data_IF_374020101735
#
_entry.id   IF_374020101735
#
_cell.length_a   1.000
_cell.length_b   1.000
_cell.length_c   1.000
_cell.angle_alpha   90.00
_cell.angle_beta   90.00
_cell.angle_gamma   90.00
#
_symmetry.space_group_name_H-M   'P 1'
#
loop_
_entity.id
_entity.type
_entity.pdbx_description
1 polymer ?
#
# COMPACT_ATOMS: atom_id res chain seq x y z
N UNK A 1 3.50 18.19 17.62
CA UNK A 1 4.33 18.10 16.52
C UNK A 1 3.93 16.57 15.67
N UNK A 2 3.62 15.97 14.70
CA UNK A 2 3.79 14.85 14.37
C UNK A 2 5.28 13.76 14.23
N UNK A 3 5.03 12.99 15.26
CA UNK A 3 6.28 12.20 15.28
C UNK A 3 7.16 12.34 14.54
N UNK A 4 8.39 12.66 14.37
CA UNK A 4 9.62 12.54 13.83
C UNK A 4 9.20 11.33 12.56
N UNK A 5 8.83 11.15 12.25
CA UNK A 5 8.95 9.78 10.87
C UNK A 5 10.93 9.25 10.77
N UNK A 6 10.74 8.29 11.31
CA UNK A 6 12.51 7.84 11.52
C UNK A 6 12.09 6.47 10.37
N UNK A 7 12.28 6.70 9.33
CA UNK A 7 12.49 5.35 8.34
C UNK A 7 13.84 4.33 9.32
N UNK A 8 13.54 3.23 9.30
CA UNK A 8 14.65 2.34 9.78
C UNK A 8 15.04 1.50 8.40
N UNK A 9 14.29 1.14 7.76
CA UNK A 9 14.55 -0.06 6.43
C UNK A 9 14.00 1.00 5.26
N UNK A 10 14.88 0.07 4.42
CA UNK A 10 14.99 0.67 2.47
C UNK A 10 13.87 -0.60 1.87
N UNK A 11 12.81 -0.52 1.45
CA UNK A 11 12.55 -2.12 1.27
C UNK A 11 11.95 -1.45 -0.68
N UNK A 12 12.65 -2.30 -1.34
CA UNK A 12 12.68 -2.20 -2.59
C UNK A 12 11.92 -4.11 -3.28
N UNK A 13 10.56 -2.47 -4.01
CA UNK A 13 9.02 -3.60 -4.50
C UNK A 13 9.22 -3.18 -5.51
N UNK A 14 8.69 -4.41 -6.36
CA UNK A 14 8.11 -3.78 -7.68
C UNK A 14 6.35 -3.82 -7.83
N UNK A 15 6.15 -2.63 -8.52
CA UNK A 15 5.08 -2.51 -8.56
C UNK A 15 4.66 -2.70 -10.33
N UNK A 16 3.11 -2.78 -10.56
CA UNK A 16 2.68 -2.94 -11.44
C UNK A 16 2.67 -1.13 -11.87
N UNK A 17 2.02 -1.08 -13.36
CA UNK A 17 1.88 0.46 -13.32
C UNK A 17 0.49 1.10 -12.61
N UNK A 18 -0.14 0.65 -12.61
CA UNK A 18 -1.56 0.83 -12.02
C UNK A 18 -1.27 1.27 -10.52
N UNK A 19 -0.44 -0.01 -10.00
CA UNK A 19 -0.04 0.53 -8.58
C UNK A 19 0.85 1.77 -8.15
N UNK A 20 1.70 1.74 -9.17
CA UNK A 20 2.50 2.64 -9.39
C UNK A 20 1.91 4.15 -9.38
N UNK A 21 0.81 4.24 -10.43
CA UNK A 21 0.33 5.73 -10.71
C UNK A 21 -0.75 6.02 -9.67
N UNK A 22 -1.12 4.72 -8.87
CA UNK A 22 -2.10 4.52 -7.54
C UNK A 22 -0.97 5.59 -6.50
N UNK A 23 -0.36 5.38 -6.04
CA UNK A 23 0.77 5.54 -5.04
C UNK A 23 1.48 6.98 -5.47
N UNK A 24 1.41 7.12 -6.90
CA UNK A 24 2.40 8.46 -7.26
C UNK A 24 1.18 9.74 -7.08
N UNK A 25 -0.06 9.33 -7.57
CA UNK A 25 -0.57 10.31 -7.45
C UNK A 25 -1.57 10.53 -5.91
N UNK A 26 -1.47 9.66 -4.84
CA UNK A 26 -2.61 9.64 -3.71
C UNK A 26 -0.94 10.42 -3.19
N UNK A 27 0.19 9.90 -2.93
CA UNK A 27 1.23 11.52 -2.64
C UNK A 27 1.30 12.20 -3.05
N UNK A 28 0.83 12.70 -4.15
CA UNK A 28 1.49 13.90 -4.91
C UNK A 28 -0.42 15.06 -4.21
N UNK A 29 -1.42 14.33 -4.16
CA UNK A 29 -2.49 14.61 -3.55
C UNK A 29 -2.65 14.99 -1.75
N UNK A 30 -1.94 14.46 -1.04
CA UNK A 30 -1.43 14.53 0.16
C UNK A 30 -0.83 15.59 0.24
N UNK A 31 0.42 15.91 -0.82
CA UNK A 31 1.78 17.22 -0.40
C UNK A 31 3.17 16.11 0.49
N UNK A 32 2.67 14.46 0.18
CA UNK A 32 3.88 14.13 0.97
C UNK A 32 4.50 12.80 0.52
N UNK A 33 5.65 12.52 0.07
CA UNK A 33 6.76 11.29 -0.32
C UNK A 33 6.33 10.40 -0.65
N UNK A 34 6.42 9.34 -1.75
CA UNK A 34 5.86 8.26 -1.63
C UNK A 34 6.30 7.27 -0.12
N UNK A 35 7.46 7.19 0.26
CA UNK A 35 7.62 6.48 1.48
C UNK A 35 6.96 7.19 2.49
N UNK A 36 6.41 8.29 2.86
CA UNK A 36 5.80 8.67 3.61
C UNK A 36 4.24 8.48 3.67
N UNK A 37 3.77 8.08 2.85
CA UNK A 37 2.68 7.61 1.48
C UNK A 37 2.61 6.41 2.66
N UNK A 38 3.04 5.11 2.16
CA UNK A 38 3.63 4.02 2.42
C UNK A 38 3.52 3.90 4.18
N UNK A 39 4.39 4.49 4.20
CA UNK A 39 4.39 4.56 5.95
C UNK A 39 3.16 4.55 6.76
N UNK A 40 2.37 5.84 5.66
CA UNK A 40 0.70 6.31 6.76
C UNK A 40 0.25 5.10 6.47
N UNK A 41 0.20 4.78 5.65
CA UNK A 41 -1.00 3.31 4.69
C UNK A 41 -0.43 2.36 5.90
N UNK A 42 0.04 1.75 6.40
CA UNK A 42 0.69 0.61 6.97
C UNK A 42 0.71 1.00 8.40
N UNK A 43 1.47 1.85 8.78
CA UNK A 43 0.96 2.21 10.02
C UNK A 43 -0.24 2.52 10.97
N UNK A 44 -1.47 2.92 9.64
CA UNK A 44 -2.86 3.21 10.03
C UNK A 44 -3.52 1.56 9.36
N UNK A 45 -3.43 0.59 9.11
CA UNK A 45 -3.80 -0.59 7.68
C UNK A 45 -5.51 -0.32 8.51
N UNK A 46 -5.43 -0.74 10.10
CA UNK A 46 -7.21 -1.22 10.37
C UNK A 46 -7.34 -0.13 10.36
N UNK A 47 -7.65 0.99 10.57
CA UNK A 47 -8.24 2.66 10.24
C UNK A 47 -8.48 2.54 9.09
N UNK A 48 -7.94 2.27 7.96
CA UNK A 48 -7.90 2.59 6.40
C UNK A 48 -8.12 1.12 5.97
N UNK A 49 -8.59 0.44 5.87
CA UNK A 49 -8.82 -0.51 5.42
C UNK A 49 -10.31 -1.10 6.34
N UNK A 50 -11.47 -1.60 5.24
CA UNK A 50 -12.38 -2.30 5.93
C UNK A 50 -12.44 -3.84 6.06
N UNK A 51 -12.73 -4.06 7.30
CA UNK A 51 -12.91 -5.26 7.54
C UNK A 51 -13.51 -6.05 7.25
N UNK A 52 -14.27 -6.09 6.44
CA UNK A 52 -15.34 -7.33 5.90
C UNK A 52 -14.57 -6.78 4.39
N UNK A 53 -14.51 -6.37 3.66
CA UNK A 53 -13.91 -6.42 2.09
C UNK A 53 -13.07 -6.65 1.86
N UNK A 54 -11.63 -6.54 2.66
CA UNK A 54 -10.66 -6.56 2.64
C UNK A 54 -10.13 -8.31 2.71
N UNK A 55 -10.66 -8.86 3.86
CA UNK A 55 -10.61 -10.88 3.27
C UNK A 55 -11.18 -10.95 1.93
N UNK A 56 -12.24 -10.39 1.71
CA UNK A 56 -13.00 -10.62 0.60
C UNK A 56 -11.89 -10.78 -0.76
N UNK A 57 -11.13 -9.66 -1.15
CA UNK A 57 -10.52 -9.59 -2.01
C UNK A 57 -9.50 -9.74 -1.94
N UNK A 58 -8.68 -10.30 -0.59
CA UNK A 58 -7.13 -10.62 -0.90
C UNK A 58 -7.49 -12.22 -1.11
N UNK A 59 -8.90 -12.95 -0.86
CA UNK A 59 -9.35 -14.22 -1.39
C UNK A 59 -8.99 -14.60 -3.19
N UNK A 60 -8.94 -13.57 -3.37
CA UNK A 60 -9.70 -13.03 -5.39
C UNK A 60 -8.61 -13.21 -5.56
N UNK A 61 -7.66 -12.05 -4.91
CA UNK A 61 -6.25 -11.90 -5.49
C UNK A 61 -5.15 -12.74 -5.23
N UNK A 62 -5.35 -13.74 -3.82
CA UNK A 62 -4.64 -15.28 -4.33
C UNK A 62 -5.33 -16.07 -4.82
N UNK A 63 -5.87 -16.05 -5.10
CA UNK A 63 -6.47 -16.98 -6.32
C UNK A 63 -6.01 -17.20 -7.61
N UNK A 64 -6.21 -15.27 -8.16
CA UNK A 64 -5.20 -15.01 -9.14
C UNK A 64 -3.65 -15.16 -9.35
N UNK A 65 -3.27 -15.09 -8.32
CA UNK A 65 -1.82 -15.48 -8.30
C UNK A 65 -1.59 -16.71 -8.81
N UNK A 66 -2.16 -18.33 -7.74
CA UNK A 66 -2.45 -18.94 -8.20
C UNK A 66 -2.64 -19.70 -9.39
N UNK A 67 -3.75 -19.17 -10.46
CA UNK A 67 -3.79 -19.06 -11.78
C UNK A 67 -2.78 -18.82 -12.36
N UNK A 68 -1.88 -17.68 -12.36
CA UNK A 68 -1.31 -17.05 -13.13
C UNK A 68 0.38 -17.80 -12.98
N UNK A 69 0.42 -18.21 -11.89
CA UNK A 69 1.69 -19.17 -11.89
C UNK A 69 2.16 -21.02 -12.24
N UNK A 70 0.39 -21.27 -13.21
CA UNK A 70 0.53 -22.47 -13.68
C UNK A 70 0.75 -22.50 -15.03
#
# INVERSE_FOLDING_TARGET
>A
MPQRLRPTRRFPVALTETAYRTLRRFSAEAGITQDEALIFLLENFRSVTDEETLPHRLRLFKAELAAGKA
#
